data_IF_963663502694
#
_entry.id   IF_963663502694
#
_cell.length_a   1.000
_cell.length_b   1.000
_cell.length_c   1.000
_cell.angle_alpha   90.00
_cell.angle_beta   90.00
_cell.angle_gamma   90.00
#
_symmetry.space_group_name_H-M   'P 1'
#
loop_
_entity.id
_entity.type
_entity.pdbx_description
1 polymer ?
#
# COMPACT_ATOMS: atom_id res chain seq x y z
N UNK A 1 50.40 -57.76 -23.91
CA UNK A 1 49.81 -56.30 -24.86
C UNK A 1 50.83 -55.10 -23.59
N UNK A 2 51.27 -54.17 -24.38
CA UNK A 2 52.09 -52.98 -24.00
C UNK A 2 50.94 -52.45 -23.50
N UNK A 3 51.37 -51.70 -22.44
CA UNK A 3 50.43 -50.21 -21.89
C UNK A 3 50.75 -49.19 -23.04
N UNK A 4 51.88 -48.94 -24.13
CA UNK A 4 52.06 -48.07 -24.85
C UNK A 4 50.94 -48.43 -26.00
N UNK A 5 50.55 -49.88 -26.76
CA UNK A 5 49.69 -50.37 -27.74
C UNK A 5 49.00 -49.89 -27.09
N UNK A 6 47.93 -49.80 -26.45
CA UNK A 6 46.35 -50.10 -25.49
C UNK A 6 46.36 -48.26 -25.08
N UNK A 7 47.47 -47.39 -24.82
CA UNK A 7 47.74 -45.86 -25.34
C UNK A 7 47.11 -45.38 -26.74
N UNK A 8 48.43 -46.02 -27.78
CA UNK A 8 47.88 -45.56 -28.80
C UNK A 8 46.96 -45.42 -29.63
N UNK A 9 46.13 -46.52 -29.16
CA UNK A 9 44.93 -47.35 -30.02
C UNK A 9 44.08 -46.45 -29.37
N UNK A 10 43.74 -45.84 -28.05
CA UNK A 10 42.83 -44.87 -27.69
C UNK A 10 43.09 -43.55 -28.30
N UNK A 11 44.13 -43.18 -28.61
CA UNK A 11 44.79 -41.38 -29.16
C UNK A 11 44.48 -41.74 -30.94
N UNK A 12 44.63 -42.85 -31.70
CA UNK A 12 44.52 -43.04 -32.71
C UNK A 12 42.93 -42.59 -33.82
N UNK A 13 42.41 -42.95 -33.50
CA UNK A 13 40.98 -42.53 -33.34
C UNK A 13 40.24 -43.94 -34.62
N UNK A 14 41.05 -44.82 -34.18
CA UNK A 14 40.99 -46.17 -35.05
C UNK A 14 40.15 -47.74 -34.68
N UNK A 15 40.42 -46.88 -33.09
CA UNK A 15 39.50 -48.16 -32.50
C UNK A 15 37.68 -47.56 -32.02
N UNK A 16 36.69 -48.06 -32.84
CA UNK A 16 35.37 -47.88 -32.46
C UNK A 16 35.25 -48.00 -31.03
N UNK A 17 35.86 -48.62 -30.12
CA UNK A 17 35.49 -48.81 -28.54
C UNK A 17 35.97 -47.79 -27.76
N UNK A 18 34.45 -47.30 -27.71
CA UNK A 18 34.35 -46.41 -26.60
C UNK A 18 34.54 -46.62 -25.40
N UNK A 19 35.65 -45.49 -24.39
CA UNK A 19 36.48 -46.07 -23.12
C UNK A 19 35.00 -46.05 -22.22
N UNK A 20 33.96 -47.10 -21.61
CA UNK A 20 33.02 -47.05 -20.71
C UNK A 20 33.19 -46.01 -19.78
N UNK A 21 32.41 -45.59 -19.15
CA UNK A 21 32.85 -44.30 -17.84
C UNK A 21 33.44 -45.00 -16.41
N UNK A 22 33.05 -46.51 -16.60
CA UNK A 22 33.56 -47.11 -15.44
C UNK A 22 34.95 -47.62 -15.77
N UNK A 23 35.55 -46.88 -16.46
CA UNK A 23 36.80 -46.91 -17.20
C UNK A 23 37.79 -45.97 -16.64
N UNK A 24 37.16 -45.13 -16.24
CA UNK A 24 37.77 -43.77 -15.87
C UNK A 24 38.11 -42.88 -13.92
N UNK A 25 39.02 -42.63 -13.65
CA UNK A 25 39.22 -42.97 -12.40
C UNK A 25 37.67 -41.35 -11.86
N UNK A 26 37.72 -40.62 -12.50
CA UNK A 26 36.61 -39.98 -12.48
C UNK A 26 35.65 -40.19 -13.36
N UNK A 27 34.91 -40.56 -12.76
CA UNK A 27 33.62 -41.27 -14.14
C UNK A 27 32.31 -40.46 -13.65
N UNK A 28 31.83 -39.32 -12.82
CA UNK A 28 31.11 -38.63 -12.33
C UNK A 28 31.59 -37.15 -11.69
N UNK A 29 30.74 -36.02 -11.70
CA UNK A 29 31.01 -35.06 -11.84
C UNK A 29 29.77 -34.41 -10.12
N UNK A 30 30.08 -34.11 -9.26
CA UNK A 30 28.72 -33.40 -8.52
C UNK A 30 28.08 -32.30 -8.95
N UNK A 31 27.20 -32.13 -9.52
CA UNK A 31 26.28 -30.62 -9.92
C UNK A 31 25.46 -31.13 -8.40
N UNK A 32 25.30 -29.54 -7.79
CA UNK A 32 24.02 -29.49 -6.81
C UNK A 32 23.89 -30.62 -5.66
N UNK A 33 25.18 -31.42 -5.14
CA UNK A 33 24.75 -31.80 -4.37
C UNK A 33 24.74 -33.43 -5.07
N UNK A 34 24.36 -33.20 -6.42
CA UNK A 34 24.34 -34.69 -7.07
C UNK A 34 24.96 -35.31 -7.48
N UNK A 35 25.31 -36.54 -7.72
CA UNK A 35 26.50 -37.27 -9.03
C UNK A 35 26.10 -37.56 -10.10
N UNK A 36 26.63 -36.87 -11.34
CA UNK A 36 26.21 -36.81 -12.45
C UNK A 36 27.22 -37.74 -13.37
N UNK A 37 27.02 -38.86 -13.91
CA UNK A 37 27.75 -39.42 -14.66
C UNK A 37 28.27 -38.78 -15.92
N UNK A 38 29.90 -38.58 -16.47
CA UNK A 38 30.31 -38.32 -17.51
C UNK A 38 29.09 -39.00 -18.77
N UNK A 39 28.52 -37.80 -19.71
CA UNK A 39 27.44 -38.10 -20.70
C UNK A 39 25.90 -37.82 -20.18
N UNK A 40 25.87 -38.18 -18.84
CA UNK A 40 24.71 -37.89 -18.10
C UNK A 40 23.82 -36.68 -18.01
N UNK A 41 23.30 -36.44 -17.99
CA UNK A 41 21.92 -35.28 -17.66
C UNK A 41 21.84 -35.33 -16.39
N UNK A 42 21.57 -33.57 -15.58
CA UNK A 42 20.63 -33.31 -14.23
C UNK A 42 20.01 -32.11 -15.03
N UNK A 43 18.69 -32.48 -14.47
CA UNK A 43 18.31 -31.31 -14.16
C UNK A 43 18.24 -30.32 -13.02
N UNK A 44 18.85 -29.44 -13.30
CA UNK A 44 19.31 -28.32 -12.03
C UNK A 44 17.69 -27.19 -12.08
N UNK A 45 17.16 -27.83 -11.20
CA UNK A 45 15.87 -27.05 -10.53
C UNK A 45 16.57 -25.83 -10.66
N UNK A 46 16.14 -24.65 -11.21
CA UNK A 46 16.46 -23.43 -10.83
C UNK A 46 15.77 -22.86 -9.60
N UNK A 47 16.36 -22.46 -8.57
CA UNK A 47 15.82 -21.44 -7.46
C UNK A 47 14.65 -20.93 -7.56
N UNK A 48 13.45 -21.34 -7.03
CA UNK A 48 12.15 -21.34 -7.08
C UNK A 48 11.73 -19.26 -6.78
N UNK A 49 11.55 -18.27 -7.81
CA UNK A 49 11.67 -16.79 -7.37
C UNK A 49 10.36 -16.87 -6.76
N UNK A 50 10.92 -16.07 -5.37
CA UNK A 50 9.42 -15.44 -5.16
C UNK A 50 8.58 -14.73 -5.84
N UNK A 51 6.87 -14.95 -5.33
CA UNK A 51 5.93 -14.42 -5.86
C UNK A 51 5.11 -13.72 -5.19
N UNK A 52 4.74 -12.31 -5.94
CA UNK A 52 3.56 -11.82 -5.01
C UNK A 52 2.16 -11.97 -5.02
N UNK A 53 1.01 -12.01 -4.40
CA UNK A 53 0.02 -11.94 -4.48
C UNK A 53 -0.74 -10.67 -3.82
N UNK A 54 -0.58 -10.21 -2.51
CA UNK A 54 -0.99 -9.21 -2.06
C UNK A 54 -0.13 -8.18 -1.39
N UNK A 55 -0.51 -6.72 -0.57
CA UNK A 55 0.05 -5.78 0.57
C UNK A 55 -0.48 -5.36 1.29
N UNK A 56 -0.78 -5.31 2.35
CA UNK A 56 -1.61 -4.82 3.38
C UNK A 56 -1.21 -4.25 4.17
N UNK A 57 -1.64 -2.91 4.80
CA UNK A 57 -2.34 -1.85 3.95
C UNK A 57 -1.42 -1.91 2.80
N UNK A 58 -2.82 -1.57 1.92
CA UNK A 58 -2.22 -1.26 0.62
C UNK A 58 -2.31 0.56 -0.18
N UNK A 59 -2.89 1.36 0.99
CA UNK A 59 -2.72 2.68 1.30
C UNK A 59 -2.16 2.75 2.58
N UNK A 60 -0.91 3.64 2.37
CA UNK A 60 -0.24 3.85 3.72
C UNK A 60 0.28 5.45 3.92
N UNK A 61 0.02 6.09 5.10
CA UNK A 61 0.65 7.69 5.41
C UNK A 61 2.39 7.99 4.90
N UNK A 62 2.53 8.94 4.99
CA UNK A 62 4.28 9.26 4.61
C UNK A 62 5.22 9.13 5.70
N UNK A 63 4.17 8.66 6.76
CA UNK A 63 5.00 8.26 8.40
C UNK A 63 5.49 6.82 8.35
N UNK A 64 5.88 6.29 9.21
CA UNK A 64 6.81 4.96 9.54
C UNK A 64 6.00 3.98 9.44
N UNK A 65 4.97 2.98 8.43
CA UNK A 65 3.95 2.27 8.44
C UNK A 65 4.86 0.44 7.87
N UNK A 66 4.51 0.07 8.64
CA UNK A 66 4.74 -1.66 8.21
C UNK A 66 3.20 -2.16 7.68
N UNK A 67 3.75 -2.86 6.64
CA UNK A 67 3.31 -3.43 5.74
C UNK A 67 2.97 -4.91 5.73
N UNK A 68 2.40 -5.67 5.41
CA UNK A 68 2.31 -7.27 5.26
C UNK A 68 2.10 -7.77 3.99
N UNK A 69 2.95 -8.44 3.57
CA UNK A 69 3.44 -8.88 2.02
C UNK A 69 2.82 -10.13 1.92
N UNK A 70 2.02 -10.63 1.19
CA UNK A 70 1.30 -12.21 1.04
C UNK A 70 2.03 -12.25 -0.34
N UNK A 71 2.61 -13.38 -0.79
CA UNK A 71 2.75 -14.11 -1.67
C UNK A 71 3.99 -15.87 -1.76
N UNK A 72 4.51 -16.35 -2.36
CA UNK A 72 4.97 -17.73 -2.35
C UNK A 72 6.91 -17.10 -2.44
N UNK A 73 7.17 -18.85 -1.99
CA UNK A 73 8.68 -18.60 -1.88
C UNK A 73 9.40 -17.85 -1.43
N UNK A 74 9.08 -17.17 -0.73
CA UNK A 74 10.26 -16.37 0.38
C UNK A 74 10.79 -16.99 0.97
N UNK A 75 12.35 -16.67 0.99
CA UNK A 75 13.41 -17.30 2.02
C UNK A 75 13.91 -16.01 2.55
N UNK A 76 14.42 -17.00 4.18
CA UNK A 76 14.07 -16.14 5.38
C UNK A 76 15.23 -15.04 5.02
N UNK A 77 14.61 -14.08 5.70
CA UNK A 77 14.74 -12.03 5.21
C UNK A 77 14.91 -11.69 4.08
N UNK A 78 14.02 -11.92 3.04
CA UNK A 78 14.45 -11.12 1.49
C UNK A 78 14.88 -9.55 1.93
N UNK A 79 15.35 -9.15 0.79
CA UNK A 79 15.48 -7.72 0.41
C UNK A 79 14.65 -7.30 -0.33
N UNK A 80 13.44 -6.31 0.43
CA UNK A 80 12.54 -5.57 0.23
C UNK A 80 12.57 -3.94 -0.43
N UNK A 81 12.35 -3.39 -1.71
CA UNK A 81 12.82 -1.96 -1.76
C UNK A 81 11.60 -1.53 -2.47
N UNK A 82 10.77 -0.32 -2.16
CA UNK A 82 9.67 0.21 -2.47
C UNK A 82 10.75 1.33 -3.79
N UNK A 83 9.73 0.82 -4.82
CA UNK A 83 10.30 2.27 -6.00
C UNK A 83 9.10 2.85 -6.72
N UNK A 84 9.29 4.28 -6.21
CA UNK A 84 8.42 5.26 -7.00
C UNK A 84 8.16 5.11 -8.39
N UNK A 85 6.73 5.00 -8.57
CA UNK A 85 6.73 4.68 -10.11
C UNK A 85 6.76 5.35 -11.26
N UNK A 86 6.25 6.85 -10.67
CA UNK A 86 6.47 8.20 -11.35
C UNK A 86 8.42 8.69 -11.55
N UNK A 87 9.03 8.37 -10.13
CA UNK A 87 10.69 9.31 -10.38
C UNK A 87 11.40 7.57 -10.71
N UNK A 88 10.99 6.74 -10.11
CA UNK A 88 12.05 5.22 -10.52
C UNK A 88 13.18 5.55 -9.10
N UNK A 89 13.04 6.22 -7.99
CA UNK A 89 13.50 6.60 -7.13
C UNK A 89 13.23 4.71 -6.33
N UNK A 90 14.24 4.53 -5.26
CA UNK A 90 14.78 3.38 -4.68
C UNK A 90 14.77 3.70 -3.40
N UNK A 91 13.80 3.19 -2.48
CA UNK A 91 13.57 2.96 -1.20
C UNK A 91 13.76 1.61 -0.23
N UNK A 92 14.65 1.34 0.28
CA UNK A 92 14.45 -0.16 0.91
C UNK A 92 13.80 -0.33 1.88
N UNK A 93 13.35 -0.87 2.59
CA UNK A 93 12.74 -1.08 3.99
C UNK A 93 13.30 -1.01 4.80
N UNK A 94 12.88 -0.59 5.84
CA UNK A 94 13.64 0.18 7.41
C UNK A 94 14.04 -0.92 8.18
N UNK A 95 13.22 -2.34 7.52
CA UNK A 95 12.88 -3.77 8.28
C UNK A 95 12.26 -4.52 7.67
N UNK A 96 12.76 -5.65 7.76
CA UNK A 96 12.09 -6.72 7.04
C UNK A 96 11.65 -8.20 7.93
N UNK A 97 10.41 -8.14 8.26
CA UNK A 97 10.35 -9.99 9.27
C UNK A 97 9.63 -11.04 8.51
N UNK A 98 10.43 -12.11 8.16
CA UNK A 98 10.02 -13.12 7.85
C UNK A 98 9.05 -14.38 8.41
N UNK A 99 7.62 -14.49 7.95
CA UNK A 99 7.06 -14.74 8.86
C UNK A 99 6.87 -16.57 8.53
N UNK A 100 6.63 -16.41 7.16
CA UNK A 100 6.76 -17.75 6.13
C UNK A 100 7.29 -17.66 5.12
N UNK A 101 7.17 -18.60 3.89
CA UNK A 101 7.38 -18.93 2.84
C UNK A 101 6.47 -17.96 2.17
N UNK A 102 5.36 -17.63 2.87
CA UNK A 102 4.00 -16.93 2.09
C UNK A 102 3.65 -15.67 2.60
N UNK A 103 4.86 -15.37 3.55
CA UNK A 103 4.19 -13.88 4.11
C UNK A 103 5.41 -13.11 4.99
N UNK A 104 5.58 -12.20 4.65
CA UNK A 104 6.64 -11.30 5.25
C UNK A 104 6.41 -9.91 5.54
N UNK A 105 6.53 -9.26 6.43
CA UNK A 105 6.05 -7.87 7.03
C UNK A 105 7.51 -7.29 6.60
N UNK A 106 7.58 -6.20 5.85
CA UNK A 106 8.18 -4.41 5.71
C UNK A 106 7.79 -3.53 6.20
N UNK A 107 8.36 -2.88 6.87
CA UNK A 107 8.38 -1.03 7.37
C UNK A 107 9.18 -0.60 6.52
N UNK A 108 8.48 0.70 6.04
CA UNK A 108 8.74 1.73 5.42
C UNK A 108 8.76 3.01 5.78
N UNK A 109 9.59 3.71 5.64
CA UNK A 109 9.32 5.40 5.72
C UNK A 109 9.17 6.25 4.13
N UNK A 110 8.33 6.23 3.63
CA UNK A 110 8.31 6.70 2.31
C UNK A 110 7.48 8.08 2.35
N UNK A 111 8.63 9.21 2.12
CA UNK A 111 8.56 10.70 2.11
C UNK A 111 7.58 11.34 1.13
N UNK A 112 7.34 10.70 -0.15
CA UNK A 112 7.07 11.61 -1.14
C UNK A 112 5.44 10.70 -1.22
N UNK A 113 4.64 11.39 -1.73
CA UNK A 113 3.11 10.78 -1.63
C UNK A 113 3.31 9.97 -3.91
N UNK A 114 2.78 9.42 -4.19
CA UNK A 114 2.56 8.69 -5.40
C UNK A 114 2.14 6.60 -5.01
N UNK A 115 2.44 6.56 -6.08
CA UNK A 115 2.19 4.57 -6.58
C UNK A 115 3.83 4.03 -6.63
N UNK A 116 3.94 3.30 -5.58
CA UNK A 116 5.05 2.06 -5.71
C UNK A 116 4.95 0.83 -5.87
N UNK A 117 5.72 0.37 -7.22
CA UNK A 117 6.35 -1.11 -6.71
C UNK A 117 7.09 -1.38 -6.02
N UNK A 118 6.82 -2.82 -5.42
CA UNK A 118 7.79 -3.56 -4.75
C UNK A 118 9.01 -4.25 -5.51
N UNK A 119 10.05 -4.22 -5.06
CA UNK A 119 11.27 -5.27 -5.32
C UNK A 119 11.59 -6.33 -4.20
N UNK A 120 11.25 -7.41 -4.66
CA UNK A 120 11.47 -8.58 -3.40
C UNK A 120 12.33 -9.54 -3.78
N UNK A 121 13.65 -9.17 -3.46
CA UNK A 121 14.55 -10.18 -3.55
C UNK A 121 15.30 -11.46 -2.52
N UNK A 122 15.01 -12.72 -2.72
CA UNK A 122 15.91 -14.03 -2.03
C UNK A 122 17.20 -13.56 -1.85
N UNK A 123 17.46 -13.85 -0.77
CA UNK A 123 19.39 -13.81 -0.43
C UNK A 123 20.22 -15.01 -1.78
N UNK A 124 19.22 -15.53 -2.59
CA UNK A 124 20.07 -16.26 -3.36
C UNK A 124 20.00 -15.59 -4.93
N UNK A 125 19.31 -14.30 -4.90
CA UNK A 125 19.54 -13.20 -5.83
C UNK A 125 18.03 -13.62 -6.92
N UNK A 126 17.36 -14.59 -6.58
CA UNK A 126 16.29 -14.78 -7.08
C UNK A 126 14.94 -13.55 -6.62
N UNK A 127 14.46 -12.61 -7.44
CA UNK A 127 13.61 -11.25 -7.19
C UNK A 127 12.17 -11.67 -7.89
N UNK A 128 11.61 -11.17 -7.87
CA UNK A 128 10.18 -10.64 -8.29
C UNK A 128 9.72 -9.11 -8.42
N UNK A 129 9.37 -8.41 -8.91
CA UNK A 129 8.98 -7.01 -9.19
C UNK A 129 7.25 -6.80 -9.49
N UNK A 130 6.78 -6.12 -8.48
CA UNK A 130 5.25 -5.99 -8.67
C UNK A 130 5.08 -4.58 -9.96
N UNK A 131 3.90 -4.65 -10.34
CA UNK A 131 3.27 -3.44 -10.61
C UNK A 131 3.08 -2.76 -9.53
N UNK A 132 2.07 -1.58 -10.27
CA UNK A 132 2.50 -0.28 -9.12
C UNK A 132 0.89 -0.97 -7.78
N UNK A 133 1.11 -1.46 -6.58
CA UNK A 133 0.86 -2.11 -5.58
C UNK A 133 0.58 -1.22 -4.57
N UNK A 134 1.46 -0.13 -4.20
CA UNK A 134 1.44 0.30 -3.16
C UNK A 134 0.95 1.56 -2.87
N UNK A 135 0.39 2.63 -2.64
CA UNK A 135 -0.08 4.29 -3.01
C UNK A 135 0.35 4.56 -1.09
N UNK A 136 1.23 5.77 -1.20
CA UNK A 136 1.64 6.84 -0.53
C UNK A 136 0.65 7.61 -0.45
N UNK A 137 0.00 8.18 0.70
CA UNK A 137 -0.73 9.19 0.53
C UNK A 137 -1.13 10.21 2.17
N UNK A 138 -1.29 11.14 2.63
CA UNK A 138 -1.83 11.22 3.86
C UNK A 138 -3.02 11.66 4.41
N UNK A 139 -3.21 11.20 4.97
CA UNK A 139 -5.06 11.68 5.46
C UNK A 139 -5.54 12.57 5.41
N UNK A 140 -7.01 13.24 5.19
CA UNK A 140 -7.67 14.50 5.55
C UNK A 140 -7.18 14.84 6.60
N UNK A 141 -6.54 16.45 6.40
CA UNK A 141 -5.93 17.06 7.83
C UNK A 141 -7.25 18.50 8.18
N UNK A 142 -8.03 18.09 8.94
CA UNK A 142 -9.28 19.53 8.85
C UNK A 142 -8.43 20.62 9.33
N UNK A 143 -8.74 21.68 8.20
CA UNK A 143 -8.01 23.29 8.50
C UNK A 143 -8.95 23.80 9.11
N UNK A 144 -10.51 23.55 9.35
CA UNK A 144 -11.20 24.03 9.84
C UNK A 144 -11.75 23.65 11.17
N UNK A 145 -11.76 24.71 12.60
CA UNK A 145 -11.57 24.41 13.64
C UNK A 145 -12.61 23.29 14.42
N UNK A 146 -12.50 22.63 15.06
CA UNK A 146 -13.93 21.98 15.65
C UNK A 146 -14.55 22.72 16.61
N UNK A 147 -16.01 22.69 16.87
CA UNK A 147 -16.94 23.42 17.28
C UNK A 147 -17.64 24.28 16.51
N UNK A 148 -18.05 25.47 16.86
CA UNK A 148 -19.10 26.32 16.30
C UNK A 148 -18.18 27.24 14.98
N UNK A 149 -19.21 26.73 13.89
CA UNK A 149 -19.38 27.71 12.57
C UNK A 149 -20.12 28.96 12.84
N UNK A 150 -20.73 29.44 13.61
CA UNK A 150 -21.17 30.37 13.67
C UNK A 150 -22.37 30.39 14.58
N UNK A 151 -23.12 31.57 14.97
CA UNK A 151 -24.91 31.30 15.13
C UNK A 151 -25.36 32.95 14.30
N UNK A 152 -26.62 32.21 14.03
CA UNK A 152 -27.18 33.17 12.75
C UNK A 152 -28.99 33.10 13.57
N UNK A 153 -29.08 33.52 12.83
CA UNK A 153 -31.41 34.03 13.50
C UNK A 153 -31.69 33.42 12.60
N UNK A 154 -33.28 32.85 12.94
CA UNK A 154 -34.30 32.16 12.48
C UNK A 154 -34.59 33.17 11.42
N UNK A 155 -34.74 32.48 9.93
CA UNK A 155 -34.68 32.82 8.22
C UNK A 155 -33.55 33.37 8.02
N UNK A 156 -32.59 33.23 8.12
CA UNK A 156 -31.14 33.88 7.82
C UNK A 156 -31.16 33.06 6.75
N UNK A 157 -30.27 33.36 5.51
CA UNK A 157 -29.83 32.63 4.11
C UNK A 157 -28.25 32.75 5.03
N UNK A 158 -27.94 31.33 5.07
CA UNK A 158 -26.22 30.69 6.00
C UNK A 158 -25.88 30.31 4.63
N UNK A 159 -24.56 30.46 4.91
CA UNK A 159 -23.32 30.07 3.75
C UNK A 159 -22.04 29.89 4.51
N UNK A 160 -21.44 28.59 5.34
CA UNK A 160 -20.58 28.42 6.12
C UNK A 160 -19.56 27.35 4.97
N UNK A 161 -18.48 27.54 5.17
CA UNK A 161 -17.54 26.57 4.60
C UNK A 161 -16.66 25.90 5.69
N UNK A 162 -16.58 24.63 5.68
CA UNK A 162 -15.99 23.73 6.02
C UNK A 162 -13.89 23.38 5.12
N UNK A 163 -13.50 23.14 5.66
CA UNK A 163 -11.96 22.63 5.01
C UNK A 163 -11.34 21.59 5.49
N UNK A 164 -10.59 20.89 4.47
CA UNK A 164 -9.59 20.24 4.94
C UNK A 164 -8.44 20.02 3.99
N UNK A 165 -7.06 19.81 4.31
CA UNK A 165 -5.79 19.27 3.45
C UNK A 165 -6.33 17.96 2.78
N UNK A 166 -5.77 17.64 1.42
CA UNK A 166 -5.83 16.38 0.81
C UNK A 166 -7.18 15.73 0.10
N UNK A 167 -8.43 16.32 1.37
CA UNK A 167 -9.86 16.59 1.13
C UNK A 167 -10.17 16.22 -0.50
N UNK A 168 -11.22 15.40 -1.06
CA UNK A 168 -11.51 15.46 -2.02
C UNK A 168 -13.28 15.89 -2.05
N UNK A 169 -14.10 14.97 -0.82
CA UNK A 169 -15.17 14.76 -0.94
C UNK A 169 -15.64 15.00 0.98
N UNK A 170 -16.63 15.55 1.21
CA UNK A 170 -17.42 15.85 2.45
C UNK A 170 -18.46 14.75 2.64
N UNK A 171 -18.79 14.61 4.03
CA UNK A 171 -20.30 14.26 4.14
C UNK A 171 -20.62 14.49 5.69
N UNK A 172 -22.01 13.84 5.73
CA UNK A 172 -22.05 13.91 7.51
C UNK A 172 -22.29 12.53 7.81
N UNK A 173 -21.73 12.12 8.84
CA UNK A 173 -21.77 11.13 9.39
C UNK A 173 -22.35 10.49 10.45
N UNK A 174 -22.74 11.79 11.08
CA UNK A 174 -24.15 11.80 12.28
C UNK A 174 -24.41 13.22 12.67
N UNK A 175 -25.47 13.59 13.81
CA UNK A 175 -26.16 14.82 13.82
C UNK A 175 -27.37 15.46 12.73
N UNK A 176 -27.83 16.34 13.22
CA UNK A 176 -28.46 17.25 12.47
C UNK A 176 -28.33 18.56 12.11
N UNK A 177 -28.31 18.72 10.43
CA UNK A 177 -28.05 20.57 9.90
C UNK A 177 -29.49 20.96 10.64
N UNK A 178 -29.51 22.62 10.91
CA UNK A 178 -30.94 23.57 10.67
C UNK A 178 -31.52 23.15 9.55
N UNK A 179 -32.71 23.64 9.82
CA UNK A 179 -33.98 23.07 8.83
C UNK A 179 -33.18 23.88 7.38
N UNK A 180 -33.59 23.55 6.03
CA UNK A 180 -33.37 24.10 5.05
C UNK A 180 -31.67 24.36 4.48
N UNK A 181 -31.05 23.79 5.17
CA UNK A 181 -29.28 23.44 5.27
C UNK A 181 -29.17 22.77 4.59
N UNK A 182 -28.13 22.54 3.96
CA UNK A 182 -27.81 21.38 2.86
C UNK A 182 -26.43 21.18 2.85
N UNK A 183 -25.17 20.44 3.26
CA UNK A 183 -23.76 20.35 2.63
C UNK A 183 -23.62 20.13 1.06
N UNK A 184 -22.70 21.14 0.14
CA UNK A 184 -22.28 20.56 -0.61
C UNK A 184 -21.00 19.60 -0.37
N UNK A 185 -21.04 18.45 -0.77
CA UNK A 185 -20.01 17.68 -0.85
C UNK A 185 -18.72 17.48 -1.35
N UNK A 186 -18.38 18.09 -2.78
CA UNK A 186 -17.50 18.59 -2.91
C UNK A 186 -16.50 19.71 -3.04
N UNK A 187 -17.12 20.76 -1.95
CA UNK A 187 -17.04 22.39 -1.75
C UNK A 187 -16.81 22.45 -0.36
N UNK A 188 -17.47 21.17 0.79
CA UNK A 188 -17.53 21.42 1.79
C UNK A 188 -18.57 23.05 2.29
N UNK A 189 -18.86 23.45 1.62
CA UNK A 189 -19.77 24.47 1.49
C UNK A 189 -21.48 23.80 2.34
N UNK A 190 -21.66 24.57 3.27
CA UNK A 190 -23.54 24.17 4.21
C UNK A 190 -24.07 25.17 4.01
N UNK A 191 -24.79 25.58 3.24
CA UNK A 191 -25.64 26.45 2.71
C UNK A 191 -27.43 26.41 2.83
N UNK A 192 -27.62 27.29 2.84
CA UNK A 192 -29.11 27.50 2.74
C UNK A 192 -30.31 28.69 3.07
N UNK A 193 -31.15 28.37 3.50
CA UNK A 193 -32.38 29.80 4.10
C UNK A 193 -32.82 28.72 5.37
N UNK A 194 -32.41 29.18 6.64
CA UNK A 194 -32.68 28.32 7.63
C UNK A 194 -34.67 28.23 7.87
N UNK A 195 -35.02 27.56 8.08
CA UNK A 195 -36.37 27.05 8.29
C UNK A 195 -36.95 26.19 9.91
N UNK A 196 -37.63 26.39 10.16
CA UNK A 196 -38.36 25.31 11.06
C UNK A 196 -37.59 25.57 12.97
N UNK A 197 -36.64 26.34 13.31
CA UNK A 197 -36.65 26.58 14.24
C UNK A 197 -37.80 27.41 15.34
N UNK A 198 -38.33 26.51 16.23
CA UNK A 198 -39.39 27.30 16.91
C UNK A 198 -38.59 27.89 18.40
N UNK A 199 -36.78 27.66 18.77
CA UNK A 199 -36.31 28.11 20.06
C UNK A 199 -35.20 28.14 19.38
N UNK A 200 -34.29 28.91 20.34
CA UNK A 200 -32.64 28.99 20.03
C UNK A 200 -32.66 27.69 20.33
N UNK A 201 -31.61 27.35 19.27
CA UNK A 201 -31.27 25.57 19.29
C UNK A 201 -29.49 25.55 19.12
N UNK A 202 -29.07 24.75 19.20
CA UNK A 202 -27.60 24.47 19.04
C UNK A 202 -27.57 23.08 18.17
N UNK A 203 -27.50 23.16 17.09
CA UNK A 203 -27.28 21.73 16.35
C UNK A 203 -26.15 21.63 15.93
N UNK A 204 -25.82 19.93 16.95
CA UNK A 204 -24.45 19.32 16.19
C UNK A 204 -24.37 18.22 15.37
N UNK A 205 -23.38 18.48 15.14
CA UNK A 205 -23.26 16.89 13.50
C UNK A 205 -21.87 16.87 13.68
N UNK A 206 -21.54 16.03 13.36
CA UNK A 206 -19.97 15.32 12.56
C UNK A 206 -20.02 14.86 11.19
N UNK A 207 -18.97 15.64 10.54
CA UNK A 207 -18.48 15.69 8.91
C UNK A 207 -17.38 14.53 9.15
N UNK A 208 -17.69 13.63 7.84
CA UNK A 208 -16.07 13.35 7.05
C UNK A 208 -15.19 13.79 6.20
N UNK A 209 -14.26 14.00 6.11
CA UNK A 209 -13.39 14.16 5.00
C UNK A 209 -13.25 13.21 4.34
N UNK A 210 -12.71 13.15 2.68
CA UNK A 210 -12.04 11.36 2.02
C UNK A 210 -11.29 12.46 1.36
N UNK A 211 -10.00 11.86 0.94
CA UNK A 211 -9.23 11.57 0.31
C UNK A 211 -9.42 10.97 -0.97
N UNK A 212 -8.74 11.23 -2.20
CA UNK A 212 -8.79 10.34 -3.32
C UNK A 212 -8.67 8.64 -3.07
N UNK A 213 -7.77 8.50 -1.81
CA UNK A 213 -7.21 7.15 -1.99
C UNK A 213 -8.63 6.33 -0.68
N UNK A 214 -9.63 7.03 -0.46
CA UNK A 214 -10.37 6.66 0.45
C UNK A 214 -10.01 6.75 2.35
N UNK A 215 -9.09 7.15 2.29
CA UNK A 215 -8.81 7.68 3.44
C UNK A 215 -9.76 8.70 4.45
N UNK A 216 -10.07 8.77 5.80
CA UNK A 216 -11.08 9.22 6.08
C UNK A 216 -10.62 10.59 7.77
N UNK A 217 -11.29 11.48 7.36
CA UNK A 217 -11.23 11.85 8.91
C UNK A 217 -12.41 13.01 9.35
N UNK A 218 -12.71 12.31 10.59
CA UNK A 218 -14.08 12.96 10.91
C UNK A 218 -14.00 13.84 12.19
N UNK A 219 -14.93 15.29 11.96
CA UNK A 219 -14.71 16.33 13.07
C UNK A 219 -15.94 16.58 13.30
N UNK A 220 -16.08 17.22 14.43
CA UNK A 220 -17.51 17.50 15.37
C UNK A 220 -17.59 19.32 14.76
N UNK A 221 -19.05 19.57 15.04
CA UNK A 221 -19.09 21.12 14.54
C UNK A 221 -20.28 21.41 15.16
N UNK A 222 -20.76 22.62 15.59
CA UNK A 222 -22.17 23.39 15.43
C UNK A 222 -22.22 24.51 15.02
N UNK A 223 -23.96 24.71 14.80
CA UNK A 223 -24.56 25.47 14.01
C UNK A 223 -25.36 25.74 15.55
N UNK A 224 -25.51 27.62 15.94
CA UNK A 224 -26.32 28.24 16.66
C UNK A 224 -27.90 29.00 15.45
N UNK A 225 -28.73 28.55 16.28
CA UNK A 225 -30.08 29.18 15.31
C UNK A 225 -30.73 29.93 16.55
N UNK A 226 -30.82 31.38 16.56
CA UNK A 226 -31.33 32.16 17.66
C UNK A 226 -32.36 32.94 16.95
N UNK A 227 -34.06 32.62 17.84
CA UNK A 227 -34.80 33.61 17.48
C UNK A 227 -34.66 34.65 18.59
N UNK A 228 -34.29 35.67 17.76
CA UNK A 228 -34.42 37.18 18.09
C UNK A 228 -35.64 36.83 19.33
N UNK A 229 -35.74 37.65 20.35
CA UNK A 229 -36.76 38.33 21.24
C UNK A 229 -37.72 38.88 20.18
N UNK A 230 -39.18 38.14 20.25
CA UNK A 230 -40.00 38.34 19.21
C UNK A 230 -40.40 40.16 19.91
N UNK A 231 -39.86 40.63 19.92
CA UNK A 231 -40.76 42.14 20.56
C UNK A 231 -42.05 42.42 20.18
N UNK A 232 -42.93 41.39 20.98
CA UNK A 232 -44.38 41.23 20.62
C UNK A 232 -45.22 42.19 21.26
N UNK A 233 -44.36 43.17 21.78
CA UNK A 233 -44.96 44.27 23.19
C UNK A 233 -45.09 46.04 22.91
N UNK A 234 -46.08 45.69 21.95
CA UNK A 234 -46.33 47.41 21.89
C UNK A 234 -47.53 47.34 20.85
N UNK A 235 -49.11 46.53 21.67
CA UNK A 235 -49.84 46.92 21.10
C UNK A 235 -50.63 48.00 22.51
N UNK A 236 -50.81 49.20 22.97
CA UNK A 236 -51.43 50.59 23.48
C UNK A 236 -52.47 50.45 22.40
#
# INVERSE_FOLDING_TARGET
MSKARTLANLVSGASTSTLPNSALTNSSITINGSGVSLGGSVTIQGETRPTFSSVSPSVIENTQTTVTIAGGNFVSVPLVTAINSSTGALTVADEVSFSSASSIAAKFTLPVDGTYLLYIENPDGNAVQTSAVLTVSDAPGWTTAAGSLGSFSGGDTISVTVAATNATSFSKTSGTFPGGLSLNTSTGVISGTESGATSDTTFSFTLRATDAQGQTADRAFTITINLGANNSGQFN
#
